data_IF_035503921460
#
_entry.id   IF_035503921460
#
_cell.length_a   1.000
_cell.length_b   1.000
_cell.length_c   1.000
_cell.angle_alpha   90.00
_cell.angle_beta   90.00
_cell.angle_gamma   90.00
#
_symmetry.space_group_name_H-M   'P 1'
#
loop_
_entity.id
_entity.type
_entity.pdbx_description
1 polymer ?
#
# COMPACT_ATOMS: atom_id res chain seq x y z
N UNK A 1 -12.77 -18.08 21.95
CA UNK A 1 -11.61 -18.02 22.77
C UNK A 1 -10.43 -17.18 22.14
N UNK A 2 -9.39 -16.72 23.21
CA UNK A 2 -8.31 -16.33 22.72
C UNK A 2 -7.87 -16.62 21.86
N UNK A 3 -7.35 -17.54 21.55
CA UNK A 3 -6.48 -18.20 20.12
C UNK A 3 -7.73 -18.31 19.01
N UNK A 4 -8.74 -18.23 18.89
CA UNK A 4 -9.57 -18.01 18.17
C UNK A 4 -9.72 -16.98 17.54
N UNK A 5 -9.71 -15.96 18.54
CA UNK A 5 -9.28 -14.22 18.36
C UNK A 5 -8.09 -14.16 17.64
N UNK A 6 -6.93 -14.42 18.39
CA UNK A 6 -6.00 -14.55 16.71
C UNK A 6 -5.74 -15.19 16.27
N UNK A 7 -5.81 -16.21 15.51
CA UNK A 7 -6.05 -17.22 14.34
C UNK A 7 -6.80 -16.20 13.38
N UNK A 8 -7.67 -15.21 13.69
CA UNK A 8 -8.75 -14.94 12.87
C UNK A 8 -7.65 -13.29 12.15
N UNK A 9 -6.79 -12.92 12.86
CA UNK A 9 -6.13 -12.25 12.52
C UNK A 9 -5.05 -11.95 11.54
N UNK A 10 -4.83 -10.84 10.95
CA UNK A 10 -4.21 -10.80 9.21
C UNK A 10 -2.88 -11.06 9.41
N UNK A 11 -1.94 -10.59 10.30
CA UNK A 11 -0.31 -11.28 9.99
C UNK A 11 0.19 -11.35 11.58
N UNK A 12 0.86 -12.19 11.70
CA UNK A 12 1.88 -12.74 12.57
C UNK A 12 1.69 -12.22 13.77
N UNK A 13 2.83 -10.98 13.78
CA UNK A 13 3.19 -9.78 14.21
C UNK A 13 2.04 -9.10 15.00
N UNK A 14 0.80 -9.32 14.78
CA UNK A 14 -0.66 -8.61 15.09
C UNK A 14 -1.03 -9.52 15.99
N UNK A 15 -0.79 -10.82 15.76
CA UNK A 15 -1.41 -12.61 16.38
C UNK A 15 -1.07 -12.39 17.72
N UNK A 16 -0.43 -11.69 18.43
CA UNK A 16 -0.01 -11.83 20.24
C UNK A 16 -0.98 -11.20 20.81
N UNK A 17 -0.80 -11.43 21.47
CA UNK A 17 -1.51 -10.81 23.04
C UNK A 17 -0.57 -10.78 24.16
N UNK A 18 -0.55 -10.05 25.29
CA UNK A 18 -0.21 -9.54 26.57
C UNK A 18 -1.04 -9.62 27.61
N UNK A 19 -0.46 -10.70 28.99
CA UNK A 19 -1.07 -10.16 30.11
C UNK A 19 -0.38 -9.68 31.00
N UNK A 20 -0.56 -9.46 32.19
CA UNK A 20 0.25 -8.89 33.29
C UNK A 20 0.43 -10.67 34.20
N UNK A 21 -0.45 -11.53 33.75
CA UNK A 21 0.07 -12.87 34.28
C UNK A 21 0.43 -14.07 33.85
N UNK A 22 0.34 -13.32 32.79
CA UNK A 22 0.94 -14.56 31.55
C UNK A 22 1.89 -14.45 30.61
N UNK A 23 2.26 -13.17 30.49
CA UNK A 23 3.40 -12.33 29.89
C UNK A 23 2.40 -12.51 28.31
N UNK A 24 3.67 -12.20 27.11
CA UNK A 24 3.20 -12.54 25.97
C UNK A 24 2.89 -13.74 25.91
N UNK A 25 1.54 -13.42 24.86
CA UNK A 25 0.34 -14.97 24.27
C UNK A 25 0.94 -14.78 22.94
N UNK A 26 2.28 -15.78 21.94
CA UNK A 26 2.38 -15.87 20.98
C UNK A 26 1.96 -17.01 20.63
N UNK A 27 1.13 -17.48 19.91
CA UNK A 27 0.50 -18.74 18.86
C UNK A 27 1.25 -18.70 17.37
N UNK A 28 1.87 -17.64 16.75
CA UNK A 28 1.80 -18.01 15.71
C UNK A 28 2.92 -17.24 15.33
N UNK A 29 3.86 -17.31 16.38
CA UNK A 29 5.02 -16.91 15.69
C UNK A 29 5.40 -15.41 15.62
N UNK A 30 4.75 -14.43 15.62
CA UNK A 30 4.83 -13.38 15.49
C UNK A 30 6.00 -12.39 16.50
N UNK A 31 6.55 -12.91 17.54
CA UNK A 31 7.94 -12.56 17.97
C UNK A 31 8.92 -12.55 17.17
N UNK A 32 8.92 -14.06 16.76
CA UNK A 32 10.03 -14.54 15.67
C UNK A 32 9.82 -13.49 14.02
N UNK A 33 8.96 -13.40 13.74
CA UNK A 33 9.10 -12.86 12.50
C UNK A 33 9.04 -11.08 12.41
N UNK A 34 8.92 -10.78 13.46
CA UNK A 34 8.99 -8.98 14.23
C UNK A 34 10.43 -8.90 14.15
N UNK A 35 11.32 -10.28 15.23
CA UNK A 35 12.58 -10.15 15.20
C UNK A 35 13.44 -10.00 14.01
N UNK A 36 12.58 -11.06 12.37
CA UNK A 36 13.27 -11.29 11.38
C UNK A 36 12.44 -10.07 10.26
N UNK A 37 11.95 -8.73 10.93
CA UNK A 37 11.56 -8.43 9.97
C UNK A 37 10.54 -8.90 8.82
N UNK A 38 9.53 -9.07 8.88
CA UNK A 38 9.02 -10.48 8.44
C UNK A 38 7.43 -9.84 8.42
N UNK A 39 6.59 -9.79 7.28
CA UNK A 39 5.08 -9.71 7.21
C UNK A 39 4.86 -11.13 6.88
N UNK A 40 3.85 -11.73 7.56
CA UNK A 40 3.37 -13.22 7.32
C UNK A 40 2.09 -12.92 7.49
N UNK A 41 1.20 -13.82 6.94
CA UNK A 41 0.12 -14.43 7.15
C UNK A 41 0.19 -15.23 8.50
N UNK A 42 -1.08 -14.97 9.30
CA UNK A 42 -2.18 -16.02 9.95
C UNK A 42 -2.19 -16.74 9.21
N UNK A 43 -1.44 -18.21 10.00
CA UNK A 43 -2.12 -19.36 8.92
C UNK A 43 -1.86 -19.66 7.28
N UNK A 44 -3.13 -20.24 6.49
CA UNK A 44 -2.82 -20.44 4.94
C UNK A 44 -2.92 -18.63 4.54
N UNK A 45 -2.20 -18.25 3.66
CA UNK A 45 -2.29 -16.50 3.28
C UNK A 45 -3.83 -16.48 2.11
N UNK A 46 -3.78 -17.65 1.68
CA UNK A 46 -4.53 -17.77 0.31
C UNK A 46 -6.38 -17.79 0.98
N UNK A 47 -6.57 -18.12 2.34
CA UNK A 47 -7.33 -18.35 3.15
C UNK A 47 -7.89 -16.99 3.51
N UNK A 48 -6.65 -16.20 3.97
CA UNK A 48 -6.47 -15.07 5.29
C UNK A 48 -6.73 -13.33 4.01
N UNK A 49 -6.37 -14.29 2.55
CA UNK A 49 -6.87 -12.73 1.56
C UNK A 49 -8.14 -13.04 1.05
N UNK A 50 -8.78 -14.49 0.72
CA UNK A 50 -9.97 -14.80 0.28
C UNK A 50 -10.83 -14.35 1.30
N UNK A 51 -11.06 -14.52 2.42
CA UNK A 51 -12.02 -14.03 3.27
C UNK A 51 -11.92 -12.01 3.29
N UNK A 52 -11.07 -11.60 3.31
CA UNK A 52 -10.62 -10.21 3.43
C UNK A 52 -9.51 -9.79 2.27
N UNK A 53 -10.15 -9.03 1.17
CA UNK A 53 -8.95 -9.07 -0.27
C UNK A 53 -7.98 -7.51 0.68
N UNK A 54 -8.62 -6.85 1.33
CA UNK A 54 -8.18 -5.73 1.74
C UNK A 54 -7.21 -6.30 2.29
N UNK A 55 -7.13 -7.39 3.20
CA UNK A 55 -5.92 -7.51 3.88
C UNK A 55 -4.17 -7.38 2.88
N UNK A 56 -4.73 -7.89 1.66
CA UNK A 56 -3.38 -7.55 0.47
C UNK A 56 -3.04 -6.08 0.75
N UNK A 57 -3.23 -4.99 0.48
CA UNK A 57 -2.93 -4.07 0.48
C UNK A 57 -2.82 -3.22 2.16
N UNK A 58 -3.24 -3.98 2.97
CA UNK A 58 -2.52 -3.97 4.31
C UNK A 58 -1.39 -4.44 4.51
N UNK A 59 -0.94 -6.04 3.90
CA UNK A 59 0.46 -6.26 3.74
C UNK A 59 1.52 -5.57 3.22
N UNK A 60 1.05 -4.35 2.26
CA UNK A 60 2.23 -3.53 1.18
C UNK A 60 2.22 -2.56 2.24
N UNK A 61 0.98 -2.40 2.96
CA UNK A 61 1.13 -1.26 4.18
C UNK A 61 1.99 -1.30 5.18
N UNK A 62 1.47 -2.20 5.64
CA UNK A 62 2.76 -2.74 6.63
C UNK A 62 4.12 -3.21 6.72
N UNK A 63 4.19 -3.35 5.31
CA UNK A 63 6.04 -3.39 5.21
C UNK A 63 6.45 -2.20 4.98
N UNK A 64 5.51 -1.30 4.54
CA UNK A 64 6.22 0.13 4.15
C UNK A 64 6.04 0.69 5.86
N UNK A 65 5.53 0.58 6.83
CA UNK A 65 5.05 1.30 8.13
C UNK A 65 6.31 0.85 8.71
N UNK A 66 6.89 -0.33 8.35
CA UNK A 66 7.83 -0.91 9.51
C UNK A 66 9.01 -1.20 9.13
N UNK A 67 9.35 -0.91 7.68
CA UNK A 67 10.20 -1.46 6.74
C UNK A 67 10.96 -3.09 6.55
N UNK A 68 9.51 -3.44 6.54
CA UNK A 68 9.55 -5.33 6.65
C UNK A 68 9.47 -5.95 5.52
N UNK A 69 10.04 -6.87 5.18
CA UNK A 69 10.03 -7.47 3.45
C UNK A 69 9.04 -8.32 4.22
N UNK A 70 7.67 -8.82 3.17
CA UNK A 70 6.38 -9.73 2.96
C UNK A 70 7.27 -11.21 2.72
N UNK A 71 6.80 -12.07 3.78
CA UNK A 71 7.17 -13.64 3.48
C UNK A 71 6.66 -14.23 1.70
N UNK A 72 7.53 -15.04 1.13
CA UNK A 72 7.30 -15.54 0.08
C UNK A 72 5.88 -16.24 0.04
N UNK A 73 5.88 -16.93 0.45
CA UNK A 73 4.42 -17.34 0.28
C UNK A 73 2.73 -16.24 0.49
N UNK A 74 3.15 -15.83 1.00
CA UNK A 74 2.52 -14.25 1.82
C UNK A 74 2.18 -13.21 0.34
N UNK A 75 3.67 -12.88 -0.35
CA UNK A 75 4.01 -12.49 -1.12
C UNK A 75 2.96 -12.94 -2.68
N UNK A 76 3.43 -13.93 -2.72
CA UNK A 76 2.42 -15.53 -3.94
C UNK A 76 1.54 -15.52 -4.00
N UNK A 77 0.67 -15.23 -2.60
CA UNK A 77 -0.56 -15.37 -2.24
C UNK A 77 -1.56 -14.30 -2.92
N UNK A 78 -0.76 -12.76 -2.21
CA UNK A 78 -1.53 -11.25 -2.59
C UNK A 78 -1.48 -11.16 -3.85
N UNK A 79 0.13 -11.90 -4.57
CA UNK A 79 -0.64 -11.01 -6.38
C UNK A 79 -1.60 -12.34 -7.27
N UNK A 80 -1.34 -13.25 -6.70
CA UNK A 80 -2.75 -14.42 -7.50
C UNK A 80 -4.20 -13.66 -6.73
N UNK A 81 -4.48 -12.99 -5.50
CA UNK A 81 -5.17 -12.60 -5.22
C UNK A 81 -5.98 -11.24 -5.64
N UNK A 82 -4.67 -10.69 -5.90
CA UNK A 82 -4.99 -8.88 -6.27
C UNK A 82 -6.58 -9.07 -6.85
N UNK A 83 -6.84 -9.53 -7.69
CA UNK A 83 -7.78 -9.33 -8.34
C UNK A 83 -9.18 -9.16 -7.57
N UNK A 84 -8.94 -10.04 -6.97
CA UNK A 84 -9.94 -9.56 -5.26
C UNK A 84 -10.19 -8.43 -4.59
N UNK A 85 -9.27 -7.30 -5.21
CA UNK A 85 -9.51 -6.33 -4.80
C UNK A 85 -10.67 -5.59 -5.10
N UNK A 86 -10.99 -5.92 -6.50
CA UNK A 86 -12.20 -5.46 -6.92
C UNK A 86 -13.49 -5.29 -6.39
N UNK A 87 -13.59 -5.96 -5.74
CA UNK A 87 -14.74 -6.41 -4.47
C UNK A 87 -14.70 -5.49 -3.35
N UNK A 88 -13.88 -4.57 -3.44
CA UNK A 88 -13.42 -3.63 -2.07
C UNK A 88 -13.72 -2.75 -2.12
N UNK A 89 -14.64 -1.85 -1.06
CA UNK A 89 -14.78 -0.37 -1.42
C UNK A 89 -13.90 0.47 -1.70
N UNK A 90 -14.14 1.51 -2.86
CA UNK A 90 -12.86 2.83 -2.74
C UNK A 90 -12.48 3.48 -1.63
N UNK A 91 -13.81 3.47 -0.67
CA UNK A 91 -12.95 4.41 0.86
C UNK A 91 -12.31 3.48 1.96
N UNK A 92 -11.95 2.01 1.44
CA UNK A 92 -11.31 1.27 2.48
C UNK A 92 -9.88 1.31 1.83
N UNK A 93 -9.92 0.86 0.14
CA UNK A 93 -8.86 1.41 -0.65
C UNK A 93 -8.01 2.00 -0.47
N UNK A 94 -8.44 3.95 -0.41
CA UNK A 94 -8.32 4.81 -0.25
C UNK A 94 -7.46 4.78 0.83
N UNK A 95 -8.57 3.84 1.80
CA UNK A 95 -7.35 4.51 3.51
C UNK A 95 -6.37 3.55 3.54
N UNK A 96 -6.05 2.46 3.01
CA UNK A 96 -4.99 2.11 2.87
C UNK A 96 -3.69 2.42 2.26
N UNK A 97 -3.93 2.95 1.31
CA UNK A 97 -2.85 3.80 -0.02
C UNK A 97 -2.33 5.02 1.03
N UNK A 98 -3.72 5.99 1.53
CA UNK A 98 -2.95 6.90 2.71
C UNK A 98 -1.94 6.56 3.32
N UNK A 99 -2.31 5.16 4.31
CA UNK A 99 -1.03 5.39 5.41
C UNK A 99 -0.20 4.60 4.66
N UNK A 100 -0.11 4.10 3.44
CA UNK A 100 1.19 3.46 2.76
C UNK A 100 1.97 4.78 2.32
N UNK A 101 1.35 5.57 1.62
CA UNK A 101 1.93 7.00 1.28
C UNK A 101 2.46 7.56 2.27
N UNK A 102 1.81 7.79 3.38
CA UNK A 102 2.08 8.41 4.63
C UNK A 102 3.02 7.83 5.67
N UNK A 103 3.20 6.76 5.06
CA UNK A 103 4.55 5.48 5.52
C UNK A 103 5.79 6.38 5.78
N UNK A 104 6.80 5.76 6.84
CA UNK A 104 8.36 6.50 6.23
C UNK A 104 8.72 5.62 5.43
N UNK A 105 8.77 4.36 4.63
CA UNK A 105 8.94 3.98 3.72
C UNK A 105 7.84 3.72 2.88
N UNK A 106 7.89 4.98 1.81
CA UNK A 106 6.65 4.95 0.93
C UNK A 106 7.17 4.17 -0.54
N UNK A 107 8.15 4.38 -0.61
CA UNK A 107 8.63 3.40 -1.32
C UNK A 107 8.44 1.83 -1.93
N UNK A 108 7.83 1.53 -0.70
CA UNK A 108 7.18 -0.02 -0.83
C UNK A 108 6.51 0.06 -1.41
N UNK A 109 5.74 1.59 -1.98
CA UNK A 109 4.20 1.20 -2.87
C UNK A 109 5.31 0.85 -4.33
N UNK A 110 6.25 0.43 -4.66
CA UNK A 110 6.88 -0.42 -5.88
C UNK A 110 6.17 -2.04 -5.85
N UNK A 111 5.77 -2.24 -4.76
CA UNK A 111 5.10 -3.93 -4.70
C UNK A 111 3.69 -4.03 -5.46
N UNK A 112 3.17 -2.70 -5.23
CA UNK A 112 1.64 -2.25 -5.83
C UNK A 112 2.02 -3.03 -7.00
N UNK A 113 3.06 -1.61 -7.84
CA UNK A 113 3.33 -2.17 -9.33
C UNK A 113 3.67 -4.00 -9.66
N UNK A 114 4.55 -3.77 -8.86
CA UNK A 114 5.54 -5.90 -9.43
C UNK A 114 4.46 -6.89 -9.34
N UNK A 115 3.67 -6.96 -7.99
CA UNK A 115 2.35 -7.64 -7.97
C UNK A 115 1.14 -7.44 -8.38
N UNK A 116 0.71 -6.62 -9.49
CA UNK A 116 -0.89 -6.52 -10.16
C UNK A 116 -1.87 -5.86 -9.58
N UNK A 117 -1.19 -5.32 -8.48
CA UNK A 117 -2.42 -4.54 -7.79
C UNK A 117 -2.87 -3.32 -8.28
N UNK A 118 -1.92 -2.36 -8.77
CA UNK A 118 -2.68 -1.02 -9.52
C UNK A 118 -3.53 -1.35 -10.30
N UNK A 119 -2.97 -2.15 -11.73
CA UNK A 119 -4.55 -2.45 -12.49
C UNK A 119 -5.96 -3.14 -11.63
N UNK A 120 -6.26 -3.78 -10.51
CA UNK A 120 -7.49 -3.70 -10.10
C UNK A 120 -7.44 -2.66 -9.34
N UNK A 121 -7.03 -1.47 -8.69
CA UNK A 121 -7.70 -0.52 -7.70
C UNK A 121 -7.95 0.39 -8.83
N UNK A 122 -7.29 0.75 -9.73
CA UNK A 122 -7.84 1.98 -10.34
C UNK A 122 -8.34 1.56 -12.05
N UNK A 123 -9.46 0.35 -12.18
CA UNK A 123 -10.19 0.17 -13.42
C UNK A 123 -9.97 0.43 -14.32
N UNK A 124 -8.25 0.14 -15.04
CA UNK A 124 -7.75 0.09 -16.23
C UNK A 124 -6.81 1.66 -16.50
N UNK A 125 -7.65 2.51 -15.62
CA UNK A 125 -6.38 3.53 -15.63
C UNK A 125 -5.31 3.68 -15.61
N UNK A 126 -4.81 3.22 -16.70
CA UNK A 126 -3.28 2.18 -16.09
C UNK A 126 -2.58 3.16 -17.43
N UNK A 127 -1.69 3.93 -18.25
CA UNK A 127 -1.17 4.48 -18.87
C UNK A 127 -0.18 4.58 -17.81
N UNK A 128 1.01 4.22 -17.26
CA UNK A 128 2.40 4.79 -16.70
C UNK A 128 2.81 5.74 -17.93
N UNK A 129 2.31 6.92 -18.02
CA UNK A 129 2.94 7.90 -18.81
C UNK A 129 4.77 7.83 -19.06
N UNK A 130 4.71 7.53 -19.93
CA UNK A 130 6.35 7.37 -20.32
C UNK A 130 7.36 8.73 -20.15
N UNK A 131 7.18 9.15 -19.42
CA UNK A 131 7.56 10.52 -18.92
C UNK A 131 8.27 10.61 -17.71
N UNK A 132 8.06 10.00 -16.78
CA UNK A 132 8.40 9.09 -15.68
C UNK A 132 8.52 7.88 -15.05
N UNK A 133 10.00 7.20 -14.78
CA UNK A 133 9.68 6.06 -14.98
C UNK A 133 9.69 5.65 -13.24
N UNK A 134 8.96 4.58 -13.30
CA UNK A 134 8.40 3.93 -11.40
C UNK A 134 9.90 4.28 -10.29
N UNK A 135 11.18 4.03 -11.45
CA UNK A 135 12.24 4.64 -10.43
C UNK A 135 12.05 5.69 -9.58
N UNK A 136 12.13 6.69 -10.48
CA UNK A 136 11.71 8.58 -10.33
C UNK A 136 10.79 8.77 -9.67
N UNK A 137 9.54 8.05 -9.88
CA UNK A 137 9.05 8.64 -8.69
C UNK A 137 8.37 7.72 -7.37
N UNK A 138 9.50 6.79 -7.03
CA UNK A 138 10.02 6.05 -5.73
C UNK A 138 10.88 6.96 -5.03
N UNK A 139 11.89 7.37 -5.98
CA UNK A 139 12.55 8.41 -5.37
C UNK A 139 12.28 9.81 -4.49
N UNK A 140 11.59 10.36 -5.49
CA UNK A 140 11.00 11.08 -5.35
C UNK A 140 9.59 11.78 -4.04
N UNK A 141 8.92 9.80 -4.26
CA UNK A 141 8.03 9.98 -2.54
C UNK A 141 9.20 9.82 -1.17
N UNK A 142 10.27 8.91 -1.64
CA UNK A 142 10.78 8.70 -0.53
C UNK A 142 11.78 9.73 -0.16
N UNK A 143 12.07 11.06 -1.14
CA UNK A 143 12.78 12.37 -0.56
C UNK A 143 11.65 13.40 0.05
N UNK A 144 10.72 13.25 -0.39
CA UNK A 144 9.03 14.19 0.03
C UNK A 144 8.82 14.21 1.44
N UNK A 145 8.44 15.48 1.97
CA UNK A 145 7.44 15.44 3.45
C UNK A 145 6.51 14.70 3.35
N UNK A 146 6.15 13.91 4.67
CA UNK A 146 4.90 13.04 4.62
C UNK A 146 3.81 14.43 4.71
N UNK A 147 3.54 15.06 3.43
CA UNK A 147 2.54 15.90 3.04
C UNK A 147 1.44 14.86 2.29
N UNK A 148 0.19 14.77 2.69
CA UNK A 148 -1.27 14.32 2.21
C UNK A 148 -1.22 15.14 0.44
N UNK A 149 -0.88 15.98 -0.13
CA UNK A 149 -1.05 16.27 -1.36
C UNK A 149 -0.26 15.92 -2.30
N UNK A 150 1.41 16.25 -1.45
CA UNK A 150 2.49 16.36 -2.03
C UNK A 150 2.29 14.85 -2.59
N UNK A 151 2.27 14.03 -1.49
CA UNK A 151 2.64 12.58 -1.67
C UNK A 151 1.73 11.71 -2.55
N UNK A 152 0.13 12.23 -3.08
CA UNK A 152 -0.84 11.71 -3.43
C UNK A 152 -0.75 12.36 -5.13
N UNK A 153 0.03 13.61 -5.26
CA UNK A 153 0.43 14.06 -6.66
C UNK A 153 1.99 13.43 -7.41
N UNK A 154 2.61 13.04 -6.10
CA UNK A 154 4.00 12.32 -6.76
C UNK A 154 3.46 10.61 -7.30
N UNK A 155 2.74 10.02 -6.27
CA UNK A 155 2.33 8.63 -6.49
C UNK A 155 1.93 8.56 -7.58
N UNK A 156 0.92 9.87 -8.14
CA UNK A 156 -0.03 9.56 -9.28
C UNK A 156 0.81 9.98 -10.67
N UNK A 157 1.58 10.82 -10.15
CA UNK A 157 2.41 11.62 -11.08
C UNK A 157 2.53 10.31 -12.23
N UNK A 158 3.22 9.39 -12.12
CA UNK A 158 3.60 8.20 -12.69
C UNK A 158 2.18 7.44 -13.20
N UNK A 159 1.23 7.81 -13.39
CA UNK A 159 -0.04 7.14 -13.74
C UNK A 159 -0.69 8.07 -14.50
N UNK A 160 -1.28 7.99 -15.65
CA UNK A 160 -2.61 8.47 -15.91
C UNK A 160 -3.56 8.97 -15.27
N UNK A 161 -3.61 10.08 -14.68
CA UNK A 161 -3.96 11.08 -13.47
C UNK A 161 -5.49 11.14 -13.68
N UNK A 162 -6.36 11.08 -14.90
CA UNK A 162 -7.65 11.65 -14.89
C UNK A 162 -8.19 10.50 -14.38
N UNK A 163 -8.99 11.20 -13.44
CA UNK A 163 -10.46 10.39 -12.38
C UNK A 163 -9.32 9.41 -11.96
N UNK A 164 -8.31 9.00 -11.48
CA UNK A 164 -7.88 8.16 -10.41
C UNK A 164 -8.58 8.71 -8.70
N UNK A 165 -8.22 9.97 -8.73
CA UNK A 165 -8.77 10.36 -6.94
C UNK A 165 -10.27 10.66 -7.00
N UNK A 166 -10.67 10.70 -8.02
CA UNK A 166 -12.45 10.75 -7.72
C UNK A 166 -12.72 9.64 -7.77
N UNK A 167 -12.10 8.44 -8.40
CA UNK A 167 -13.00 7.16 -8.19
C UNK A 167 -12.26 6.52 -7.03
N UNK A 168 -11.34 6.82 -6.28
CA UNK A 168 -11.15 6.19 -4.79
C UNK A 168 -12.03 7.15 -3.50
N UNK A 169 -12.98 8.09 -4.07
CA UNK A 169 -13.80 8.89 -3.28
C UNK A 169 -13.01 10.08 -2.77
N UNK A 170 -12.10 11.15 -3.16
CA UNK A 170 -11.60 11.85 -2.76
C UNK A 170 -12.47 13.29 -2.51
N UNK A 171 -12.19 13.91 -1.87
CA UNK A 171 -13.33 15.27 -1.60
C UNK A 171 -12.45 16.58 -3.17
N UNK A 172 -13.28 17.42 -3.24
CA UNK A 172 -13.06 18.01 -4.56
C UNK A 172 -11.85 18.95 -4.12
N UNK A 173 -11.66 19.17 -3.39
CA UNK A 173 -10.73 20.14 -2.56
C UNK A 173 -9.28 19.32 -2.59
N UNK A 174 -9.07 17.98 -2.37
CA UNK A 174 -8.15 17.58 -2.26
C UNK A 174 -7.49 16.95 -3.69
N UNK A 175 -8.88 16.64 -4.60
CA UNK A 175 -8.86 17.09 -6.30
C UNK A 175 -8.04 18.08 -6.39
N UNK A 176 -8.96 19.13 -6.25
CA UNK A 176 -8.26 20.05 -6.73
C UNK A 176 -6.71 20.39 -7.01
N UNK A 177 -6.69 20.04 -5.41
CA UNK A 177 -5.01 20.93 -4.75
C UNK A 177 -4.19 19.62 -5.93
N UNK A 178 -4.57 18.21 -5.74
CA UNK A 178 -3.28 17.62 -6.28
C UNK A 178 -3.13 17.71 -7.87
N UNK A 179 -4.42 18.11 -8.53
CA UNK A 179 -4.39 18.75 -9.66
C UNK A 179 -3.47 19.91 -9.86
N UNK A 180 -3.55 20.92 -9.30
CA UNK A 180 -2.67 22.21 -9.52
C UNK A 180 -1.19 21.95 -8.96
N UNK A 181 -1.02 20.93 -7.92
CA UNK A 181 0.46 20.10 -7.85
C UNK A 181 0.54 19.39 -9.18
N UNK A 182 0.52 18.84 -9.91
CA UNK A 182 0.54 18.22 -11.02
C UNK A 182 0.55 18.94 -12.53
N UNK A 183 -0.05 19.48 -12.48
CA UNK A 183 0.26 20.59 -13.48
C UNK A 183 1.41 21.51 -13.69
N UNK A 184 1.81 22.32 -12.25
CA UNK A 184 2.76 22.57 -11.85
C UNK A 184 3.90 21.62 -12.52
N UNK A 185 4.09 21.02 -11.82
CA UNK A 185 5.43 19.98 -11.86
C UNK A 185 5.24 19.50 -13.23
N UNK A 186 4.82 19.21 -14.12
CA UNK A 186 4.19 19.11 -15.64
C UNK A 186 5.64 20.14 -16.62
N UNK A 187 4.62 21.22 -16.06
CA UNK A 187 5.40 22.72 -16.55
C UNK A 187 7.24 22.78 -16.13
N UNK A 188 7.31 22.69 -14.97
CA UNK A 188 8.86 22.62 -14.77
C UNK A 188 9.75 21.64 -15.35
N UNK A 189 9.00 20.47 -15.45
CA UNK A 189 9.26 19.04 -16.26
C UNK A 189 9.90 19.51 -17.79
N UNK A 190 9.13 20.12 -17.94
CA UNK A 190 9.11 20.44 -19.51
C UNK A 190 10.47 21.72 -19.50
N UNK A 191 10.37 22.99 -18.84
CA UNK A 191 11.29 24.01 -18.86
C UNK A 191 12.94 23.20 -18.62
N UNK A 192 13.10 22.54 -17.98
CA UNK A 192 14.00 21.83 -17.46
C UNK A 192 14.63 20.58 -18.58
N UNK A 193 13.76 20.18 -19.31
CA UNK A 193 14.09 19.73 -20.98
C UNK A 193 14.40 20.55 -22.01
N UNK A 194 14.14 22.00 -22.12
CA UNK A 194 14.49 22.87 -22.86
C UNK A 194 15.23 23.57 -22.65
N UNK A 195 16.06 23.78 -21.67
CA UNK A 195 17.26 24.20 -21.28
C UNK A 195 18.50 23.07 -21.61
#
# INVERSE_FOLDING_TARGET
SLEEDLKRRDFTINAMAYSDRTGIVDKFHGVEDLQSHIIRCVGVAKERFTEDALRILRAVRFSAALDFSIEEETLQALTELAPNLRKISRERIQTELEKLLMSDHPERAELLFFTGIIPEIFDGCLQVTAQESLADMLVQLCRSPKQHYVRWSLFLGGLAYEGVLKSLKFDNKTIRICEKYHAYRQEKLRADKSA
#
